data_IF_504259895154
#
_entry.id   IF_504259895154
#
_cell.length_a   1.000
_cell.length_b   1.000
_cell.length_c   1.000
_cell.angle_alpha   90.00
_cell.angle_beta   90.00
_cell.angle_gamma   90.00
#
_symmetry.space_group_name_H-M   'P 1'
#
loop_
_entity.id
_entity.type
_entity.pdbx_description
1 polymer ?
#
# COMPACT_ATOMS: atom_id res chain seq x y z
N UNK A 1 6.35 -4.55 -0.78
CA UNK A 1 6.45 -5.91 0.48
C UNK A 1 8.10 -6.61 0.26
N UNK A 2 8.62 -6.65 -1.00
CA UNK A 2 10.14 -7.01 -0.98
C UNK A 2 11.02 -6.36 -0.20
N UNK A 3 10.48 -4.56 -0.31
CA UNK A 3 11.25 -3.55 0.88
C UNK A 3 11.06 -4.33 2.25
N UNK A 4 10.68 -4.75 2.13
CA UNK A 4 10.07 -5.34 3.86
C UNK A 4 11.47 -5.49 4.90
N UNK A 5 11.68 -4.88 5.99
CA UNK A 5 13.10 -4.71 6.10
C UNK A 5 13.34 -5.99 7.19
N UNK A 6 12.34 -7.33 7.21
CA UNK A 6 12.43 -8.50 7.77
C UNK A 6 11.28 -9.14 7.58
N UNK A 7 12.17 -10.42 7.27
CA UNK A 7 11.25 -11.73 6.84
C UNK A 7 9.67 -11.70 7.77
N UNK A 8 9.62 -11.46 9.11
CA UNK A 8 8.98 -11.53 10.08
C UNK A 8 7.59 -10.36 9.52
N UNK A 9 8.15 -9.13 9.68
CA UNK A 9 7.57 -7.77 8.88
C UNK A 9 6.61 -8.41 7.77
N UNK A 10 7.44 -8.95 6.89
CA UNK A 10 6.94 -9.12 5.40
C UNK A 10 5.93 -10.13 5.82
N UNK A 11 5.88 -10.90 6.87
CA UNK A 11 4.60 -12.01 6.87
C UNK A 11 3.64 -11.39 7.40
N UNK A 12 3.73 -10.15 8.37
CA UNK A 12 2.66 -10.13 9.44
C UNK A 12 2.22 -8.69 8.46
N UNK A 13 2.48 -8.31 7.18
CA UNK A 13 1.77 -7.31 6.37
C UNK A 13 1.10 -8.05 5.49
N UNK A 14 1.57 -9.69 5.01
CA UNK A 14 0.86 -10.27 4.08
C UNK A 14 -0.67 -10.78 4.59
N UNK A 15 -0.22 -10.93 6.50
CA UNK A 15 -1.62 -11.75 7.08
C UNK A 15 -2.79 -10.28 7.20
N UNK A 16 -2.21 -9.20 7.20
CA UNK A 16 -2.84 -8.43 7.44
C UNK A 16 -3.54 -7.67 6.08
N UNK A 17 -3.05 -7.85 4.87
CA UNK A 17 -3.48 -7.84 3.47
C UNK A 17 -4.56 -8.63 3.18
N UNK A 18 -4.48 -9.81 3.77
CA UNK A 18 -5.34 -11.59 3.71
C UNK A 18 -6.81 -10.82 4.32
N UNK A 19 -6.66 -10.80 5.29
CA UNK A 19 -7.57 -10.32 6.19
C UNK A 19 -8.33 -8.84 5.80
N UNK A 20 -7.77 -7.92 4.92
CA UNK A 20 -8.47 -6.74 4.23
C UNK A 20 -9.36 -7.25 3.27
N UNK A 21 -8.43 -7.90 2.43
CA UNK A 21 -8.60 -8.86 0.81
C UNK A 21 -9.94 -8.54 0.30
N UNK A 22 -11.36 -8.60 1.27
CA UNK A 22 -12.82 -8.54 1.09
C UNK A 22 -13.00 -7.10 1.06
N UNK A 23 -12.40 -6.56 1.45
CA UNK A 23 -12.61 -4.80 1.27
C UNK A 23 -11.88 -4.03 0.11
N UNK A 24 -10.99 -4.83 -0.70
CA UNK A 24 -10.03 -4.00 -1.70
C UNK A 24 -10.30 -5.00 -2.77
N UNK A 25 -9.10 -5.99 -3.55
CA UNK A 25 -8.68 -6.38 -4.70
C UNK A 25 -10.44 -7.29 -5.02
N UNK A 26 -11.08 -8.28 -3.70
CA UNK A 26 -11.78 -9.07 -4.36
C UNK A 26 -13.32 -8.32 -4.47
N UNK A 27 -13.69 -7.22 -3.46
CA UNK A 27 -14.71 -6.56 -3.35
C UNK A 27 -14.39 -5.73 -4.88
N UNK A 28 -13.57 -5.36 -5.42
CA UNK A 28 -13.46 -4.80 -7.17
C UNK A 28 -13.86 -5.91 -7.96
N UNK A 29 -13.43 -6.95 -7.69
CA UNK A 29 -13.31 -8.12 -8.64
C UNK A 29 -14.62 -8.85 -8.53
N UNK A 30 -15.41 -9.17 -7.66
CA UNK A 30 -16.62 -9.25 -7.15
C UNK A 30 -17.67 -8.40 -8.18
N UNK A 31 -17.91 -6.99 -7.45
CA UNK A 31 -18.71 -5.69 -7.59
C UNK A 31 -18.26 -5.68 -9.56
N UNK A 32 -17.48 -5.73 -9.65
CA UNK A 32 -16.96 -5.00 -11.57
C UNK A 32 -17.57 -6.27 -12.45
N UNK A 33 -17.68 -7.64 -11.88
CA UNK A 33 -17.97 -8.72 -12.67
C UNK A 33 -19.45 -9.16 -12.39
N UNK A 34 -20.11 -9.20 -10.97
CA UNK A 34 -21.48 -9.40 -10.70
C UNK A 34 -22.60 -9.19 -11.82
N UNK A 35 -22.61 -7.40 -12.18
CA UNK A 35 -23.45 -7.13 -12.85
C UNK A 35 -23.53 -7.62 -14.39
N UNK A 36 -22.58 -8.11 -14.69
CA UNK A 36 -22.19 -8.39 -16.25
C UNK A 36 -22.45 -10.20 -16.14
N UNK A 37 -23.25 -10.63 -14.93
CA UNK A 37 -23.58 -12.19 -14.56
C UNK A 37 -22.74 -13.07 -15.41
N UNK A 38 -21.22 -12.86 -14.74
CA UNK A 38 -19.84 -13.34 -14.45
C UNK A 38 -19.45 -13.83 -13.51
N UNK A 39 -19.17 -15.08 -13.27
CA UNK A 39 -18.68 -15.64 -11.95
C UNK A 39 -16.91 -15.88 -11.90
N UNK A 40 -16.14 -14.95 -11.01
CA UNK A 40 -14.83 -15.01 -11.03
C UNK A 40 -14.26 -16.22 -9.64
N UNK A 41 -13.29 -17.27 -10.62
CA UNK A 41 -12.65 -17.91 -9.44
C UNK A 41 -11.55 -17.38 -9.01
N UNK A 42 -10.99 -17.63 -8.18
CA UNK A 42 -9.76 -16.95 -7.35
C UNK A 42 -8.78 -18.31 -6.62
N UNK A 43 -8.18 -18.93 -7.37
CA UNK A 43 -7.42 -19.89 -7.03
C UNK A 43 -6.12 -19.96 -6.37
N UNK A 44 -6.32 -18.86 -5.94
CA UNK A 44 -4.90 -18.62 -5.26
C UNK A 44 -5.06 -17.97 -3.60
N UNK A 45 -6.93 -17.90 -3.41
CA UNK A 45 -7.42 -18.03 -2.55
C UNK A 45 -8.18 -19.27 -1.73
N UNK A 46 -8.17 -20.14 -2.31
CA UNK A 46 -8.32 -21.46 -1.99
C UNK A 46 -7.47 -21.92 -0.08
N UNK A 47 -8.17 -22.12 0.29
CA UNK A 47 -8.45 -22.28 1.76
C UNK A 47 -7.30 -23.32 2.10
N UNK A 48 -6.98 -23.94 1.71
CA UNK A 48 -5.84 -25.13 1.24
C UNK A 48 -4.45 -24.77 1.40
N UNK A 49 -4.84 -24.15 0.03
CA UNK A 49 -3.50 -23.43 -0.36
C UNK A 49 -3.16 -21.97 0.47
N UNK A 50 -3.70 -20.91 0.79
CA UNK A 50 -3.60 -20.24 2.01
C UNK A 50 -3.26 -20.89 3.06
N UNK A 51 -3.23 -21.71 3.69
CA UNK A 51 -3.35 -22.14 5.00
C UNK A 51 -1.63 -22.97 5.03
N UNK A 52 -1.10 -23.59 3.64
CA UNK A 52 -0.05 -23.82 3.19
C UNK A 52 0.71 -22.80 3.30
N UNK A 53 0.74 -22.22 2.07
CA UNK A 53 1.40 -20.54 1.94
C UNK A 53 1.93 -20.28 3.31
N UNK A 54 1.07 -20.01 3.91
CA UNK A 54 0.84 -19.11 5.34
C UNK A 54 1.93 -19.72 6.69
N UNK A 55 1.63 -20.88 6.19
CA UNK A 55 2.51 -21.81 7.14
C UNK A 55 4.21 -21.87 6.87
N UNK A 56 4.51 -21.69 5.51
CA UNK A 56 6.13 -21.71 5.08
C UNK A 56 6.76 -20.50 5.39
N UNK A 57 8.10 -20.48 6.07
CA UNK A 57 9.14 -19.76 6.84
C UNK A 57 9.02 -18.51 5.86
N UNK A 58 9.24 -17.37 6.88
CA UNK A 58 8.77 -15.81 5.74
C UNK A 58 10.02 -16.17 4.92
N UNK A 59 11.40 -16.65 5.31
CA UNK A 59 12.60 -16.38 4.46
C UNK A 59 12.57 -17.02 3.14
N UNK A 60 11.16 -17.74 2.62
CA UNK A 60 11.05 -18.16 1.93
C UNK A 60 10.18 -17.40 0.50
N UNK A 61 10.14 -16.63 1.60
CA UNK A 61 8.83 -15.12 0.67
C UNK A 61 9.73 -14.32 0.41
N UNK A 62 10.59 -13.72 1.34
CA UNK A 62 11.82 -12.82 1.19
C UNK A 62 13.06 -13.16 0.64
N UNK A 63 13.37 -13.25 -0.28
CA UNK A 63 14.89 -14.02 -0.69
C UNK A 63 16.26 -12.40 -1.48
N UNK A 64 16.78 -12.35 -0.65
CA UNK A 64 17.85 -11.08 -1.21
C UNK A 64 18.09 -11.27 -2.44
N UNK A 65 18.05 -10.59 -3.05
CA UNK A 65 18.59 -10.28 -4.54
C UNK A 65 17.97 -10.88 -5.42
N UNK A 66 16.68 -11.54 -4.97
CA UNK A 66 15.67 -12.40 -5.73
C UNK A 66 14.61 -11.47 -6.42
N UNK A 67 13.95 -11.56 -7.71
CA UNK A 67 12.85 -10.84 -8.08
C UNK A 67 11.17 -11.49 -7.26
N UNK A 68 10.49 -10.50 -6.86
CA UNK A 68 9.19 -10.88 -6.14
C UNK A 68 8.75 -12.04 -6.34
N UNK A 69 7.56 -12.99 -5.74
CA UNK A 69 7.09 -14.40 -5.63
C UNK A 69 8.16 -15.51 -6.50
N UNK A 70 9.49 -14.96 -6.27
CA UNK A 70 10.63 -15.87 -6.64
C UNK A 70 10.14 -17.59 -6.63
N UNK A 71 9.58 -18.05 -5.10
CA UNK A 71 9.52 -19.52 -4.74
C UNK A 71 8.39 -19.67 -5.87
N UNK A 72 7.10 -18.74 -5.91
CA UNK A 72 6.19 -19.29 -7.11
C UNK A 72 6.57 -19.24 -8.53
N UNK A 73 7.50 -18.18 -8.80
CA UNK A 73 7.79 -18.34 -10.41
C UNK A 73 8.78 -19.67 -10.13
N UNK A 74 9.66 -20.24 -9.37
CA UNK A 74 10.27 -21.55 -9.34
C UNK A 74 9.33 -22.81 -9.51
N UNK A 75 8.00 -22.77 -8.82
CA UNK A 75 7.71 -24.12 -8.73
C UNK A 75 6.89 -24.02 -10.22
N UNK A 76 6.82 -23.33 -11.51
CA UNK A 76 6.36 -23.07 -12.42
C UNK A 76 7.41 -22.90 -13.42
N UNK A 77 8.90 -23.70 -13.52
CA UNK A 77 9.92 -23.48 -14.33
C UNK A 77 9.85 -23.85 -15.10
N UNK A 78 8.99 -24.72 -15.54
CA UNK A 78 8.93 -26.16 -16.09
C UNK A 78 7.33 -26.13 -17.17
N UNK A 79 6.78 -24.89 -16.58
CA UNK A 79 5.28 -25.43 -17.13
C UNK A 79 5.16 -23.72 -18.15
N UNK A 80 5.69 -22.80 -17.97
CA UNK A 80 5.64 -21.96 -18.31
C UNK A 80 7.28 -21.25 -19.04
N UNK A 81 7.26 -20.23 -20.49
CA UNK A 81 8.30 -19.67 -20.75
C UNK A 81 9.19 -18.64 -20.05
N UNK A 82 10.30 -18.96 -19.84
CA UNK A 82 11.37 -18.27 -19.27
C UNK A 82 11.35 -16.69 -19.00
N UNK A 83 10.74 -16.14 -20.36
CA UNK A 83 10.17 -14.83 -20.51
C UNK A 83 9.30 -14.05 -19.64
N UNK A 84 8.01 -15.18 -19.83
CA UNK A 84 7.25 -15.06 -18.86
C UNK A 84 7.24 -15.23 -16.88
N UNK A 85 8.13 -16.15 -17.01
CA UNK A 85 8.42 -16.30 -15.14
C UNK A 85 9.47 -15.58 -14.72
N UNK A 86 10.18 -14.59 -15.65
CA UNK A 86 11.15 -13.59 -14.88
C UNK A 86 11.08 -12.24 -15.43
N UNK A 87 9.84 -11.58 -15.73
CA UNK A 87 9.57 -10.52 -16.07
C UNK A 87 9.06 -10.16 -15.02
N UNK A 88 9.41 -9.10 -14.74
CA UNK A 88 9.22 -7.57 -14.16
C UNK A 88 7.82 -6.93 -13.63
N UNK A 89 7.25 -6.78 -12.40
CA UNK A 89 6.31 -6.51 -12.21
C UNK A 89 6.33 -5.11 -13.36
N UNK A 90 5.02 -4.98 -14.13
CA UNK A 90 4.53 -3.95 -14.90
C UNK A 90 3.47 -3.38 -14.41
N UNK A 91 3.41 -2.00 -13.83
CA UNK A 91 1.90 -1.12 -13.59
C UNK A 91 0.67 -1.69 -14.64
N UNK A 92 -0.19 -1.94 -13.83
CA UNK A 92 -1.37 -1.95 -14.94
C UNK A 92 -1.44 -0.66 -15.71
N UNK A 93 -1.71 0.27 -15.71
CA UNK A 93 -1.18 2.06 -15.52
C UNK A 93 -0.17 1.89 -16.98
N UNK A 94 1.11 1.00 -16.76
CA UNK A 94 1.91 1.35 -17.84
C UNK A 94 1.66 0.43 -18.82
N UNK A 95 0.52 -0.74 -18.88
CA UNK A 95 0.16 -1.77 -19.64
C UNK A 95 -0.69 -1.38 -20.19
N UNK A 96 -1.03 -0.64 -20.09
CA UNK A 96 -2.36 0.37 -20.96
C UNK A 96 -1.93 1.20 -22.44
N UNK A 97 -0.27 1.06 -22.72
CA UNK A 97 0.23 1.95 -23.37
C UNK A 97 0.47 3.64 -23.07
N UNK A 98 0.12 4.32 -24.02
CA UNK A 98 0.10 5.78 -24.22
C UNK A 98 -0.47 6.67 -22.90
N UNK A 99 -1.52 6.34 -22.58
CA UNK A 99 -3.07 6.78 -22.08
C UNK A 99 -2.66 6.78 -20.84
N UNK A 100 -2.17 7.33 -19.77
CA UNK A 100 -2.07 7.40 -18.27
C UNK A 100 -3.34 8.06 -17.82
N UNK A 101 -4.16 6.74 -17.28
CA UNK A 101 -5.61 6.68 -16.50
C UNK A 101 -5.59 7.44 -15.78
N UNK A 102 -4.69 7.41 -14.62
CA UNK A 102 -4.39 8.46 -13.83
C UNK A 102 -4.02 9.94 -13.86
N UNK A 103 -3.47 10.34 -14.89
CA UNK A 103 -3.23 12.04 -15.31
C UNK A 103 -4.27 11.98 -15.73
N UNK A 104 -5.35 11.50 -16.52
CA UNK A 104 -6.20 11.76 -17.14
C UNK A 104 -7.57 12.19 -16.40
N UNK A 105 -8.24 10.76 -15.01
CA UNK A 105 -8.45 11.04 -14.00
C UNK A 105 -8.04 12.24 -13.06
N UNK A 106 -6.84 13.03 -12.68
CA UNK A 106 -6.44 14.34 -11.98
C UNK A 106 -6.79 15.31 -13.03
N UNK A 107 -6.16 15.34 -14.20
CA UNK A 107 -7.09 16.30 -15.07
C UNK A 107 -8.81 16.51 -15.05
N UNK A 108 -9.40 15.60 -15.16
CA UNK A 108 -10.61 15.85 -15.06
C UNK A 108 -11.10 16.09 -13.42
N UNK A 109 -10.59 14.84 -12.44
CA UNK A 109 -11.25 16.26 -11.12
C UNK A 109 -10.80 17.27 -10.83
N UNK A 110 -9.82 17.84 -11.49
CA UNK A 110 -9.71 19.33 -11.22
C UNK A 110 -10.38 20.18 -12.40
N UNK A 111 -10.85 19.56 -13.15
CA UNK A 111 -12.11 20.13 -13.93
C UNK A 111 -13.50 20.52 -13.39
N UNK A 112 -13.41 19.37 -12.51
CA UNK A 112 -15.17 19.19 -11.54
C UNK A 112 -14.98 19.92 -10.47
N UNK A 113 -13.68 19.34 -9.71
CA UNK A 113 -13.89 20.40 -8.21
C UNK A 113 -13.35 21.73 -8.25
N UNK A 114 -13.58 22.41 -8.15
CA UNK A 114 -13.11 23.83 -7.68
C UNK A 114 -12.00 23.92 -6.36
N UNK A 115 -11.40 24.85 -6.39
CA UNK A 115 -10.31 25.10 -4.66
C UNK A 115 -11.29 25.23 -3.53
N UNK A 116 -12.04 26.10 -4.20
CA UNK A 116 -13.13 26.74 -3.34
C UNK A 116 -13.72 25.52 -2.29
N UNK A 117 -14.27 24.80 -3.46
CA UNK A 117 -15.30 23.82 -3.21
C UNK A 117 -14.25 22.45 -2.34
N UNK A 118 -12.95 22.32 -2.92
CA UNK A 118 -12.23 21.47 -1.81
C UNK A 118 -11.94 22.02 -0.96
N UNK A 119 -11.65 23.36 -0.81
CA UNK A 119 -11.28 23.67 0.82
C UNK A 119 -12.61 23.22 1.73
N UNK A 120 -13.89 22.95 1.30
CA UNK A 120 -14.68 22.93 1.85
C UNK A 120 -15.11 21.47 2.67
N UNK A 121 -14.10 20.09 1.87
CA UNK A 121 -14.40 18.66 2.47
C UNK A 121 -14.29 18.52 3.40
N UNK A 122 -13.43 19.47 4.70
CA UNK A 122 -13.82 18.82 6.31
C UNK A 122 -14.72 19.29 6.42
N UNK A 123 -15.79 19.99 6.26
CA UNK A 123 -17.00 20.20 6.07
C UNK A 123 -18.15 19.24 5.53
N UNK A 124 -17.82 19.12 4.88
CA UNK A 124 -18.75 17.71 3.74
C UNK A 124 -18.67 16.62 4.16
N UNK A 125 -17.48 16.27 4.49
CA UNK A 125 -17.00 14.57 4.57
C UNK A 125 -16.10 14.59 6.21
N UNK A 126 -16.33 14.87 7.05
CA UNK A 126 -15.63 14.77 8.32
C UNK A 126 -15.32 13.37 8.40
N UNK A 127 -16.28 12.52 8.23
CA UNK A 127 -15.36 10.94 8.51
C UNK A 127 -14.40 10.90 6.95
N UNK A 128 -12.99 10.16 6.84
CA UNK A 128 -12.48 9.89 6.12
C UNK A 128 -12.62 10.86 4.56
N UNK A 129 -12.03 12.05 5.37
CA UNK A 129 -12.19 13.13 4.51
C UNK A 129 -10.88 12.93 3.10
N UNK A 130 -11.60 13.53 1.65
CA UNK A 130 -10.83 13.18 0.80
C UNK A 130 -9.14 13.88 0.64
N UNK A 131 -8.34 13.87 0.82
CA UNK A 131 -6.98 14.39 0.62
C UNK A 131 -6.43 15.16 -0.71
N UNK A 132 -7.39 14.55 -1.69
CA UNK A 132 -7.01 15.42 -3.26
C UNK A 132 -8.62 15.22 -4.28
N UNK A 133 -8.55 16.40 -5.06
CA UNK A 133 -10.20 16.39 -5.54
C UNK A 133 -10.34 15.04 -6.48
N UNK A 134 -9.47 14.09 -6.77
CA UNK A 134 -9.92 12.89 -6.93
C UNK A 134 -10.77 11.81 -6.40
N UNK A 135 -10.16 11.89 -4.91
CA UNK A 135 -10.52 11.42 -3.84
C UNK A 135 -11.83 12.11 -3.62
N UNK A 136 -11.92 13.47 -3.75
CA UNK A 136 -13.45 14.19 -3.76
C UNK A 136 -14.57 13.60 -4.08
N UNK A 137 -14.14 13.83 -5.67
CA UNK A 137 -15.37 13.34 -6.40
C UNK A 137 -15.72 11.83 -6.44
N UNK A 138 -14.89 10.95 -6.13
CA UNK A 138 -15.24 9.87 -5.83
C UNK A 138 -16.11 9.81 -4.60
N UNK A 139 -16.17 10.40 -3.94
CA UNK A 139 -16.73 10.98 -2.03
C UNK A 139 -17.81 11.03 -2.94
N UNK A 140 -17.80 12.22 -3.45
CA UNK A 140 -19.20 12.64 -3.81
C UNK A 140 -19.89 11.54 -4.97
N UNK A 141 -19.63 11.28 -5.66
CA UNK A 141 -20.76 10.16 -6.52
C UNK A 141 -20.86 8.95 -5.50
N UNK A 142 -19.95 8.70 -4.59
CA UNK A 142 -20.61 7.39 -3.65
C UNK A 142 -21.76 7.69 -2.47
N UNK A 143 -21.65 9.52 -1.92
CA UNK A 143 -22.56 10.38 -1.06
C UNK A 143 -24.26 10.24 -1.64
N UNK A 144 -23.86 10.22 -3.20
CA UNK A 144 -25.05 10.60 -3.90
C UNK A 144 -26.00 8.99 -3.94
N UNK A 145 -25.36 8.09 -4.10
CA UNK A 145 -25.62 6.57 -4.16
C UNK A 145 -26.01 5.77 -2.68
N UNK A 146 -25.06 6.07 -1.97
CA UNK A 146 -25.15 5.72 -0.52
C UNK A 146 -25.28 6.37 0.05
N UNK A 147 -26.28 7.06 1.16
CA UNK A 147 -26.41 7.47 2.27
C UNK A 147 -25.33 7.03 3.76
N UNK A 148 -24.45 7.79 3.73
CA UNK A 148 -23.05 7.39 4.35
C UNK A 148 -23.61 6.63 6.08
N UNK A 149 -25.06 7.65 6.41
CA UNK A 149 -25.17 7.89 7.67
C UNK A 149 -25.30 6.91 8.69
N UNK A 150 -25.77 5.70 7.16
CA UNK A 150 -26.17 4.18 7.34
C UNK A 150 -25.27 3.64 7.85
N UNK A 151 -23.96 3.79 7.62
CA UNK A 151 -22.59 3.15 7.32
C UNK A 151 -21.74 3.02 8.63
N UNK A 152 -21.60 1.57 9.36
CA UNK A 152 -20.90 1.80 10.51
C UNK A 152 -19.70 2.23 10.38
N UNK A 153 -18.74 3.02 11.71
CA UNK A 153 -17.66 3.92 11.03
C UNK A 153 -16.53 3.23 11.25
N UNK A 154 -16.66 1.42 11.75
CA UNK A 154 -15.68 1.13 11.82
C UNK A 154 -15.52 -0.69 10.47
N UNK A 155 -16.31 0.30 9.00
CA UNK A 155 -16.37 -0.88 7.94
C UNK A 155 -15.30 -0.09 6.98
N UNK A 156 -14.47 0.43 7.25
CA UNK A 156 -13.68 0.99 6.19
C UNK A 156 -12.61 1.41 6.84
N UNK A 157 -11.40 0.44 6.18
CA UNK A 157 -10.20 0.15 6.58
C UNK A 157 -9.59 1.06 5.30
N UNK A 158 -8.71 2.38 5.97
CA UNK A 158 -8.39 3.21 4.43
C UNK A 158 -6.52 2.97 4.40
N UNK A 159 -6.08 2.98 3.47
CA UNK A 159 -4.40 3.05 3.39
C UNK A 159 -3.78 1.96 3.26
N UNK A 160 -4.89 0.59 3.47
CA UNK A 160 -3.96 -0.66 3.68
C UNK A 160 -2.87 -0.59 2.29
N UNK A 161 -2.82 0.02 1.29
CA UNK A 161 -2.03 -0.29 0.23
C UNK A 161 -0.87 1.02 0.58
N UNK A 162 -1.57 2.16 0.67
CA UNK A 162 -0.25 3.34 1.03
C UNK A 162 0.42 3.16 1.77
N UNK A 163 0.05 2.37 2.82
CA UNK A 163 1.36 2.41 4.48
C UNK A 163 1.51 0.62 4.87
N UNK A 164 2.52 0.09 4.54
CA UNK A 164 2.91 -1.02 5.13
C UNK A 164 2.54 -1.24 6.64
N UNK A 165 2.15 -2.10 7.18
CA UNK A 165 2.41 -2.39 8.64
C UNK A 165 3.71 -1.99 9.92
N UNK A 166 4.66 -2.19 9.27
CA UNK A 166 6.00 -1.81 10.09
C UNK A 166 5.65 -0.21 9.85
N UNK A 167 5.31 0.79 8.63
CA UNK A 167 5.18 2.01 9.15
C UNK A 167 4.19 2.61 9.84
N UNK A 168 3.19 2.02 10.00
CA UNK A 168 2.10 2.30 11.38
C UNK A 168 2.80 1.88 12.77
N UNK A 169 3.72 0.85 12.87
CA UNK A 169 4.29 0.55 14.07
C UNK A 169 4.75 1.87 14.35
N UNK A 170 5.39 2.17 13.61
CA UNK A 170 6.63 3.71 13.52
C UNK A 170 6.17 4.70 14.52
N UNK A 171 4.92 5.00 13.61
CA UNK A 171 3.75 6.31 13.88
C UNK A 171 3.22 6.11 15.31
N UNK A 172 3.04 5.07 15.74
CA UNK A 172 2.10 4.62 17.25
C UNK A 172 3.28 4.66 18.20
N UNK A 173 4.94 4.07 17.97
CA UNK A 173 5.78 4.82 19.22
C UNK A 173 6.23 6.21 19.28
N UNK A 174 5.92 6.74 17.97
CA UNK A 174 6.24 8.42 18.07
C UNK A 174 4.79 9.00 18.83
N UNK A 175 3.83 8.66 18.80
CA UNK A 175 2.77 8.85 19.43
C UNK A 175 2.61 8.55 20.85
N UNK A 176 3.38 7.09 21.52
CA UNK A 176 3.78 6.72 22.71
C UNK A 176 4.82 7.84 23.52
N UNK A 177 6.01 7.61 22.89
CA UNK A 177 6.93 8.95 22.96
C UNK A 177 6.24 10.34 23.48
N UNK A 178 5.59 10.87 22.58
CA UNK A 178 5.44 12.25 23.02
C UNK A 178 3.95 12.06 24.54
N UNK A 179 3.40 10.68 24.22
CA UNK A 179 2.58 10.88 25.74
C UNK A 179 2.93 10.21 27.04
N UNK A 180 4.06 9.88 26.97
CA UNK A 180 5.30 9.38 28.00
C UNK A 180 6.09 10.44 28.59
N UNK A 181 6.17 11.56 27.99
CA UNK A 181 6.55 12.84 28.37
C UNK A 181 6.26 13.66 29.50
N UNK A 182 5.24 12.99 30.23
CA UNK A 182 4.78 13.22 31.71
C UNK A 182 5.20 12.80 33.22
N UNK A 183 6.91 11.82 33.00
CA UNK A 183 7.01 11.38 34.27
C UNK A 183 8.26 11.29 34.43
N UNK A 184 8.61 11.40 35.57
CA UNK A 184 10.11 11.34 35.78
C UNK A 184 10.98 10.31 36.12
N UNK A 185 10.28 9.01 36.30
CA UNK A 185 11.09 7.70 36.25
C UNK A 185 11.89 7.47 35.28
N UNK A 186 11.89 8.09 33.83
CA UNK A 186 12.26 7.74 32.23
C UNK A 186 13.58 7.63 32.56
N UNK A 187 14.60 8.37 32.95
CA UNK A 187 16.49 8.80 32.60
C UNK A 187 17.33 7.69 32.00
N UNK A 188 17.41 6.18 32.32
CA UNK A 188 18.28 5.19 32.33
C UNK A 188 17.34 4.53 30.98
N UNK A 189 15.83 4.68 30.87
CA UNK A 189 15.49 4.02 29.34
C UNK A 189 15.57 4.80 28.53
N UNK A 190 15.59 6.27 28.78
CA UNK A 190 16.11 7.31 27.57
C UNK A 190 17.44 7.03 27.08
N UNK A 191 18.45 6.56 27.55
CA UNK A 191 19.66 6.31 27.14
C UNK A 191 19.93 4.98 26.46
N UNK A 192 19.04 4.42 26.77
CA UNK A 192 19.35 3.25 25.89
C UNK A 192 18.38 2.97 24.41
N UNK A 193 17.18 3.40 24.75
CA UNK A 193 16.21 3.58 23.50
C UNK A 193 16.64 4.90 22.80
N UNK A 194 17.18 5.94 22.80
CA UNK A 194 17.85 7.38 22.30
C UNK A 194 18.97 6.57 21.11
N UNK A 195 19.85 6.00 22.08
CA UNK A 195 20.90 5.20 21.17
C UNK A 195 20.36 4.52 20.09
N UNK A 196 19.42 3.74 20.04
CA UNK A 196 18.91 2.66 19.30
C UNK A 196 17.89 3.37 18.32
N UNK A 197 17.31 4.44 18.53
CA UNK A 197 16.87 5.88 17.20
C UNK A 197 17.63 6.37 16.52
N UNK A 198 18.74 7.01 17.80
CA UNK A 198 19.78 7.41 16.48
C UNK A 198 20.57 6.59 15.91
N UNK A 199 20.72 5.35 16.03
CA UNK A 199 21.37 4.25 14.36
C UNK A 199 19.83 4.18 13.70
N UNK A 200 18.90 3.84 14.09
CA UNK A 200 17.73 3.88 13.07
C UNK A 200 17.52 4.92 12.01
N UNK A 201 17.82 6.28 12.22
CA UNK A 201 17.76 7.54 12.26
C UNK A 201 18.93 7.57 10.65
N UNK A 202 20.32 7.35 12.07
CA UNK A 202 21.63 7.37 10.44
C UNK A 202 21.35 6.27 9.73
N UNK A 203 20.61 5.03 10.01
CA UNK A 203 20.56 4.28 8.52
C UNK A 203 19.21 4.43 7.69
N UNK A 204 18.12 5.66 8.45
CA UNK A 204 16.97 6.21 7.27
C UNK A 204 17.67 7.53 6.66
N UNK A 205 18.65 7.98 7.38
CA UNK A 205 18.89 9.46 6.85
C UNK A 205 19.85 8.85 5.45
N UNK A 206 20.85 7.81 5.68
CA UNK A 206 20.92 7.06 4.34
C UNK A 206 20.36 6.39 2.82
N UNK A 207 19.58 5.86 3.59
CA UNK A 207 18.14 5.27 2.16
C UNK A 207 17.81 6.78 2.34
N UNK A 208 17.46 7.64 2.79
CA UNK A 208 16.54 9.01 2.25
C UNK A 208 17.63 9.57 1.07
N UNK A 209 18.85 9.69 1.38
CA UNK A 209 19.97 10.48 0.46
C UNK A 209 20.39 9.69 -0.39
N UNK A 210 20.06 8.52 -0.65
CA UNK A 210 19.97 7.39 -1.67
C UNK A 210 18.82 7.19 -2.32
N UNK A 211 18.04 7.75 -1.92
CA UNK A 211 16.25 8.26 -2.60
C UNK A 211 16.22 9.32 -3.24
N UNK A 212 17.06 10.20 -2.84
CA UNK A 212 17.02 11.85 -3.59
C UNK A 212 17.69 11.45 -4.21
N UNK A 213 18.98 11.02 -4.75
CA UNK A 213 19.68 10.77 -5.45
C UNK A 213 19.18 10.30 -6.70
N UNK A 214 18.61 9.34 -6.45
CA UNK A 214 17.88 7.99 -7.64
C UNK A 214 16.72 8.75 -7.93
N UNK A 215 15.93 9.80 -6.95
CA UNK A 215 14.80 10.53 -8.15
C UNK A 215 15.20 12.12 -9.20
N UNK A 216 17.04 12.41 -8.84
CA UNK A 216 17.14 13.54 -9.12
C UNK A 216 17.62 12.41 -10.65
N UNK A 217 18.08 11.33 -11.23
CA UNK A 217 18.33 10.55 -12.27
C UNK A 217 17.26 10.50 -12.59
N UNK A 218 16.01 9.81 -12.48
CA UNK A 218 14.97 9.84 -13.41
C UNK A 218 13.99 11.03 -13.54
N UNK A 219 13.94 12.15 -12.83
CA UNK A 219 13.71 13.34 -13.39
C UNK A 219 14.79 13.78 -14.94
N UNK A 220 15.67 13.76 -14.34
CA UNK A 220 16.48 14.45 -15.88
C UNK A 220 17.53 13.40 -17.15
N UNK A 221 16.18 12.41 -17.04
CA UNK A 221 16.87 11.63 -18.31
C UNK A 221 16.69 11.92 -19.87
N UNK A 222 17.20 12.99 -19.76
CA UNK A 222 17.10 13.59 -21.71
C UNK A 222 17.82 12.14 -22.45
N UNK A 223 17.04 11.61 -23.46
CA UNK A 223 17.22 10.39 -24.46
C UNK A 223 18.58 11.41 -25.04
N UNK A 224 19.41 10.38 -24.60
CA UNK A 224 21.15 10.52 -25.53
C UNK A 224 20.71 9.01 -26.47
N UNK A 225 20.46 9.23 -27.84
CA UNK A 225 20.77 7.75 -28.85
C UNK A 225 21.95 6.97 -28.31
#
# INVERSE_FOLDING_TARGET
MQRAPTALLLHQEILRRLRLLHQYDVLRCDRCTSPHGLEIRVPFLDKKFVSFVSRLPPSFKLISGKIEKFILRKSFKDLLPSEVLWRSKEGFSEALGKMDIGEMLEKTANLLISDIKFGERKKLFPFQTPENKEEFWYRSLFEQKFEINKLEKNLIHTKVYRTAAWQIQNNNLEENFLSESSGDEGKENKLIIGKDIENLKKNNLNVQNELKVHIRRRSTGSIKL
#
